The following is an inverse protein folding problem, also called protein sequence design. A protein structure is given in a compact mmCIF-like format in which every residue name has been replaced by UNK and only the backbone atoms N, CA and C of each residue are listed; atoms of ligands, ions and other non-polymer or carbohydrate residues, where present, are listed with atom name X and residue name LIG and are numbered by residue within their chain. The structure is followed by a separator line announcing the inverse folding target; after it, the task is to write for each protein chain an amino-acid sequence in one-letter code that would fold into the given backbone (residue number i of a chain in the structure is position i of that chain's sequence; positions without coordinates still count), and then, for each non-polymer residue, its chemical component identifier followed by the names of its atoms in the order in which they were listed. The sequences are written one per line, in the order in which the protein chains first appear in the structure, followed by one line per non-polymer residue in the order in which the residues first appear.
data_IF_190618715410
#
_entry.id   IF_190618715410
#
_cell.length_a   1.000
_cell.length_b   1.000
_cell.length_c   1.000
_cell.angle_alpha   90.00
_cell.angle_beta   90.00
_cell.angle_gamma   90.00
#
_symmetry.space_group_name_H-M   'P 1'
#
loop_
_entity.id
_entity.type
_entity.pdbx_description
1 polymer ?
#
# COMPACT_ATOMS: atom_id res chain seq x y z
N UNK A 1 47.03 4.50 26.84
CA UNK A 1 46.00 4.82 27.01
C UNK A 1 45.02 5.44 25.54
N UNK A 2 45.80 6.53 24.96
CA UNK A 2 44.55 6.83 23.73
C UNK A 2 44.92 6.17 22.78
N UNK A 3 45.68 4.60 22.38
CA UNK A 3 45.59 4.26 21.77
C UNK A 3 43.79 3.06 21.40
N UNK A 4 43.53 2.90 22.71
CA UNK A 4 42.00 1.83 22.81
C UNK A 4 41.01 3.01 22.56
N UNK A 5 41.46 4.02 22.62
CA UNK A 5 39.67 4.91 22.62
C UNK A 5 39.68 5.06 21.18
N UNK A 6 40.38 4.86 20.06
CA UNK A 6 40.40 5.07 18.84
C UNK A 6 39.72 3.82 18.25
N UNK A 7 39.95 2.36 18.68
CA UNK A 7 39.47 1.56 18.33
C UNK A 7 38.04 1.27 18.88
N UNK A 8 37.61 1.93 19.99
CA UNK A 8 36.27 1.72 20.81
C UNK A 8 35.81 2.56 19.77
N UNK A 9 36.12 3.60 18.93
CA UNK A 9 34.68 4.52 18.31
C UNK A 9 35.26 3.74 16.59
N UNK A 10 36.15 3.01 16.37
CA UNK A 10 35.58 2.47 15.36
C UNK A 10 35.32 1.09 15.29
N UNK A 11 34.78 0.32 16.56
CA UNK A 11 33.78 -0.78 16.56
C UNK A 11 32.06 -0.15 16.93
N UNK A 12 32.42 1.37 17.61
CA UNK A 12 30.81 1.67 17.92
C UNK A 12 30.30 2.49 16.58
N UNK A 13 31.12 2.48 15.14
CA UNK A 13 30.57 3.27 14.24
C UNK A 13 30.35 1.64 12.78
N UNK A 14 30.52 0.54 12.96
CA UNK A 14 30.08 -0.19 12.69
C UNK A 14 28.65 -0.85 13.03
N UNK A 15 28.51 -0.59 13.85
CA UNK A 15 27.45 -0.95 14.79
C UNK A 15 25.78 -0.34 14.39
N UNK A 16 26.05 1.18 13.54
CA UNK A 16 24.80 1.94 13.27
C UNK A 16 24.18 1.30 11.81
N UNK A 17 24.64 0.15 11.20
CA UNK A 17 24.49 -0.08 9.86
C UNK A 17 23.27 -1.11 9.25
N UNK A 18 23.07 -1.60 10.58
CA UNK A 18 21.67 -2.42 10.51
C UNK A 18 20.23 -1.93 10.75
N UNK A 19 19.58 -1.18 11.17
CA UNK A 19 18.51 -0.78 11.35
C UNK A 19 18.02 0.48 10.57
N UNK A 20 18.65 0.77 8.87
CA UNK A 20 18.20 1.71 8.33
C UNK A 20 16.99 1.00 7.41
N UNK A 21 16.14 0.17 7.96
CA UNK A 21 14.71 0.71 7.05
C UNK A 21 14.25 0.64 5.85
N UNK A 22 13.94 -1.23 6.26
CA UNK A 22 12.98 -1.98 5.46
C UNK A 22 11.40 -1.47 5.56
N UNK A 23 11.03 -1.17 6.67
CA UNK A 23 9.66 -0.28 6.46
C UNK A 23 9.93 1.21 5.84
N UNK A 24 11.14 1.94 6.04
CA UNK A 24 10.72 3.40 4.73
C UNK A 24 11.02 3.27 3.33
N UNK A 25 11.58 2.15 2.92
CA UNK A 25 12.00 2.03 1.33
C UNK A 25 10.30 1.64 0.91
N UNK A 26 9.64 0.72 1.76
CA UNK A 26 8.20 -0.01 1.22
C UNK A 26 7.56 1.40 1.35
N UNK A 27 7.30 1.52 1.91
CA UNK A 27 6.33 3.13 2.31
C UNK A 27 6.85 4.24 1.44
N UNK A 28 7.97 4.70 1.21
CA UNK A 28 8.57 5.44 -0.23
C UNK A 28 7.88 5.02 -1.13
N UNK A 29 7.97 2.96 -1.97
CA UNK A 29 7.94 2.99 -2.93
C UNK A 29 6.15 3.17 -3.09
N UNK A 30 5.59 2.81 -2.17
CA UNK A 30 3.80 2.68 -2.15
C UNK A 30 3.10 4.29 -2.08
N UNK A 31 4.15 4.94 -1.60
CA UNK A 31 3.81 6.35 -1.58
C UNK A 31 4.13 6.88 -2.93
N UNK A 32 4.84 6.58 -3.87
CA UNK A 32 5.13 6.98 -5.22
C UNK A 32 4.05 6.20 -6.22
N UNK A 33 3.87 4.91 -5.95
CA UNK A 33 2.64 4.33 -6.62
C UNK A 33 1.37 4.82 -6.57
N UNK A 34 1.07 5.34 -5.18
CA UNK A 34 -0.04 6.19 -5.28
C UNK A 34 -0.66 7.61 -5.80
N UNK A 35 0.79 8.20 -5.98
CA UNK A 35 1.31 9.06 -6.47
C UNK A 35 0.91 9.17 -7.91
N UNK A 36 2.02 8.14 -8.58
CA UNK A 36 1.57 7.45 -9.74
C UNK A 36 0.27 7.24 -10.13
N UNK A 37 -0.63 6.82 -9.52
CA UNK A 37 -2.20 6.24 -9.57
C UNK A 37 -3.37 7.38 -9.90
N UNK A 38 -2.64 8.32 -9.19
CA UNK A 38 -3.31 9.68 -9.10
C UNK A 38 -3.57 10.40 -10.12
N UNK A 39 -2.08 10.63 -10.27
CA UNK A 39 -1.55 11.44 -11.58
C UNK A 39 -2.08 10.68 -12.96
N UNK A 40 -1.78 9.71 -13.31
CA UNK A 40 -2.35 8.84 -14.22
C UNK A 40 -3.91 9.25 -14.07
N UNK A 41 -4.62 8.81 -12.96
CA UNK A 41 -6.06 9.06 -12.85
C UNK A 41 -6.55 9.88 -13.60
N UNK A 42 -6.17 11.06 -12.87
CA UNK A 42 -6.40 12.85 -13.34
C UNK A 42 -6.07 12.72 -14.88
N UNK A 43 -4.91 12.71 -15.65
CA UNK A 43 -4.91 12.60 -16.68
C UNK A 43 -6.13 11.76 -17.73
N UNK A 44 -6.28 10.25 -17.61
CA UNK A 44 -7.19 9.55 -18.02
C UNK A 44 -8.63 10.14 -18.11
N UNK A 45 -9.21 10.91 -16.92
CA UNK A 45 -10.50 10.96 -16.47
C UNK A 45 -10.58 12.52 -17.38
N UNK A 46 -9.49 13.24 -18.20
CA UNK A 46 -9.44 14.83 -18.41
C UNK A 46 -10.11 15.71 -17.06
N UNK A 47 -9.58 15.81 -16.48
CA UNK A 47 -10.45 16.40 -15.03
C UNK A 47 -9.74 17.92 -15.31
N UNK A 48 -11.00 18.52 -15.17
CA UNK A 48 -10.44 20.16 -14.88
C UNK A 48 -9.76 20.57 -13.49
N UNK A 49 -9.10 21.93 -13.60
CA UNK A 49 -9.13 21.96 -12.45
C UNK A 49 -10.15 22.15 -10.85
N UNK A 50 -11.25 22.54 -11.34
CA UNK A 50 -12.23 22.89 -10.34
C UNK A 50 -12.64 21.04 -10.19
N UNK A 51 -12.61 20.25 -11.38
CA UNK A 51 -13.03 18.72 -10.79
C UNK A 51 -12.20 18.33 -9.84
N UNK A 52 -10.62 18.30 -10.01
CA UNK A 52 -9.50 18.03 -9.48
C UNK A 52 -9.51 18.80 -7.92
N UNK A 53 -10.36 19.32 -7.86
CA UNK A 53 -10.06 20.60 -6.44
C UNK A 53 -11.58 19.81 -5.78
N UNK A 54 -12.10 18.74 -6.26
CA UNK A 54 -13.01 17.87 -5.77
C UNK A 54 -12.65 16.61 -5.20
N UNK A 55 -12.22 15.67 -6.57
CA UNK A 55 -11.71 14.95 -6.29
C UNK A 55 -10.59 14.54 -5.75
N UNK A 56 -9.38 15.22 -6.04
CA UNK A 56 -8.28 14.95 -5.06
C UNK A 56 -8.42 14.67 -3.03
N UNK A 57 -8.99 15.59 -2.98
CA UNK A 57 -9.37 14.74 -1.24
C UNK A 57 -9.64 13.46 -0.67
N UNK A 58 -10.83 13.40 -1.52
CA UNK A 58 -11.25 12.05 -2.19
C UNK A 58 -10.51 10.50 -2.33
N UNK A 59 -9.36 11.01 -3.44
CA UNK A 59 -8.51 10.21 -3.50
C UNK A 59 -7.51 10.27 -2.45
N UNK A 60 -6.82 11.13 -1.92
CA UNK A 60 -6.01 11.12 -0.75
C UNK A 60 -6.50 10.73 0.51
N UNK A 61 -7.53 10.64 0.87
CA UNK A 61 -8.25 10.01 2.02
C UNK A 61 -8.06 8.22 1.81
N UNK A 62 -8.86 8.53 0.61
CA UNK A 62 -9.16 6.82 -0.01
C UNK A 62 -7.42 6.27 0.07
N UNK A 63 -6.51 6.74 -0.39
CA UNK A 63 -5.18 6.23 -0.54
C UNK A 63 -4.61 6.03 0.49
N UNK A 64 -4.81 6.87 1.47
CA UNK A 64 -3.90 6.85 3.17
C UNK A 64 -4.28 5.74 4.01
N UNK A 65 -5.64 5.19 3.83
CA UNK A 65 -6.71 4.24 4.45
C UNK A 65 -5.87 3.11 3.58
N UNK A 66 -5.93 2.91 2.04
CA UNK A 66 -5.61 1.98 1.38
C UNK A 66 -4.15 1.40 1.83
N UNK A 67 -2.86 2.29 1.91
CA UNK A 67 -2.01 2.34 2.80
C UNK A 67 -2.06 1.68 3.63
N UNK A 68 -2.43 1.65 5.05
CA UNK A 68 -2.71 1.26 6.45
C UNK A 68 -3.14 -0.16 6.07
N UNK A 69 -4.17 -0.25 5.66
CA UNK A 69 -5.07 -1.79 4.84
C UNK A 69 -4.07 -2.46 4.17
N UNK A 70 -3.22 -2.45 3.14
CA UNK A 70 -2.38 -2.91 2.71
C UNK A 70 -0.90 -3.18 3.27
N UNK A 71 -0.91 -2.59 4.66
CA UNK A 71 0.27 -2.57 5.05
C UNK A 71 -0.31 -3.89 6.44
N UNK A 72 -1.31 -4.01 6.97
CA UNK A 72 -1.96 -4.97 8.18
C UNK A 72 -1.87 -6.00 6.98
N UNK A 73 -2.78 -5.95 5.94
CA UNK A 73 -2.85 -7.14 4.63
C UNK A 73 -1.03 -8.32 4.74
N UNK A 74 0.10 -7.04 4.38
CA UNK A 74 0.91 -7.70 4.37
C UNK A 74 1.90 -8.44 5.69
N UNK A 75 1.43 -7.32 6.83
CA UNK A 75 1.70 -8.52 8.24
C UNK A 75 0.84 -9.34 8.12
N UNK A 76 -0.25 -9.69 7.77
CA UNK A 76 -1.48 -10.84 8.10
C UNK A 76 -0.72 -12.07 7.25
N UNK A 77 -0.26 -11.68 6.30
CA UNK A 77 0.39 -12.52 4.78
C UNK A 77 1.89 -13.60 5.74
N UNK A 78 2.82 -12.67 6.09
CA UNK A 78 4.10 -12.97 6.86
C UNK A 78 3.67 -13.49 8.04
N UNK A 79 1.89 -12.84 8.68
CA UNK A 79 2.46 -13.91 10.06
C UNK A 79 1.32 -15.63 9.73
N UNK A 80 0.71 -15.37 8.56
CA UNK A 80 0.28 -17.02 7.94
C UNK A 80 1.61 -17.61 7.91
N UNK A 81 2.72 -17.25 6.66
CA UNK A 81 3.70 -17.79 6.18
C UNK A 81 4.28 -18.49 7.36
N UNK A 82 5.13 -17.35 8.43
CA UNK A 82 5.59 -17.76 9.39
C UNK A 82 5.09 -19.03 10.33
N UNK A 83 3.71 -18.91 10.50
CA UNK A 83 3.15 -19.99 11.39
C UNK A 83 3.02 -21.14 10.25
N UNK A 84 2.85 -20.76 9.07
CA UNK A 84 2.63 -22.38 8.04
C UNK A 84 3.80 -23.05 8.24
N UNK A 85 5.20 -22.88 8.54
CA UNK A 85 6.54 -22.61 8.80
C UNK A 85 6.71 -23.79 10.02
N UNK A 86 6.19 -23.74 11.25
CA UNK A 86 6.21 -24.54 11.97
C UNK A 86 5.06 -25.05 12.64
N UNK A 87 4.80 -25.71 11.44
CA UNK A 87 3.81 -27.16 12.42
C UNK A 87 2.33 -26.99 12.58
N UNK A 88 1.60 -25.83 12.82
CA UNK A 88 0.93 -25.34 13.90
C UNK A 88 -0.36 -26.36 13.54
N UNK A 89 -1.01 -26.23 15.12
CA UNK A 89 -2.26 -26.42 15.41
C UNK A 89 -3.27 -26.18 14.27
N UNK A 90 -4.54 -26.77 14.13
CA UNK A 90 -5.41 -26.38 13.11
C UNK A 90 -5.92 -24.99 13.49
N UNK A 91 -6.49 -25.21 14.40
CA UNK A 91 -6.88 -23.82 14.71
C UNK A 91 -6.47 -22.38 14.95
N UNK A 92 -4.93 -22.23 14.90
CA UNK A 92 -3.99 -21.39 14.91
C UNK A 92 -3.87 -21.29 13.60
N UNK A 93 -3.90 -21.73 12.40
CA UNK A 93 -3.87 -21.53 10.81
C UNK A 93 -5.17 -21.30 10.65
N UNK A 94 -6.31 -21.56 11.30
CA UNK A 94 -7.65 -21.02 10.81
C UNK A 94 -7.66 -19.77 11.27
N UNK A 95 -6.88 -19.31 12.48
CA UNK A 95 -7.09 -17.67 12.70
C UNK A 95 -6.25 -16.95 12.01
N UNK A 96 -5.41 -17.03 11.97
CA UNK A 96 -4.43 -16.26 10.74
C UNK A 96 -5.08 -16.37 9.37
N UNK A 97 -5.48 -17.36 8.60
CA UNK A 97 -6.46 -17.49 7.44
C UNK A 97 -7.63 -16.09 7.84
N UNK A 98 -8.13 -16.38 8.71
CA UNK A 98 -9.73 -15.51 9.04
C UNK A 98 -8.62 -13.80 9.14
N UNK A 99 -7.63 -13.90 9.67
CA UNK A 99 -6.93 -12.14 9.69
C UNK A 99 -6.72 -11.49 8.36
N UNK A 100 -5.78 -12.52 7.85
CA UNK A 100 -6.05 -12.60 6.16
C UNK A 100 -7.39 -12.21 5.47
N UNK A 101 -8.47 -12.85 5.16
CA UNK A 101 -9.65 -12.57 4.86
C UNK A 101 -10.00 -11.38 5.23
N UNK A 102 -10.06 -10.63 6.79
CA UNK A 102 -10.22 -9.84 7.06
C UNK A 102 -9.99 -8.33 6.58
N UNK A 103 -8.81 -8.81 6.41
CA UNK A 103 -7.89 -7.19 5.69
C UNK A 103 -8.03 -7.76 4.09
N UNK A 104 -8.90 -8.24 3.45
CA UNK A 104 -9.21 -8.68 1.94
C UNK A 104 -10.62 -7.67 1.86
N UNK A 105 -11.47 -8.06 3.12
CA UNK A 105 -12.28 -7.42 3.19
C UNK A 105 -12.55 -6.00 3.15
N UNK A 106 -11.83 -5.44 4.34
CA UNK A 106 -11.54 -4.19 4.35
C UNK A 106 -10.99 -3.34 3.27
N UNK A 107 -9.87 -4.04 2.54
CA UNK A 107 -9.55 -3.36 1.44
C UNK A 107 -10.78 -3.32 -0.07
N UNK A 108 -11.80 -4.22 -0.02
CA UNK A 108 -12.61 -4.27 -0.93
C UNK A 108 -13.52 -3.25 -0.15
N UNK A 109 -13.98 -2.84 0.55
CA UNK A 109 -15.20 -2.10 0.92
C UNK A 109 -14.14 -0.41 1.31
N UNK A 110 -13.12 -0.44 1.06
CA UNK A 110 -12.37 1.00 1.03
C UNK A 110 -12.32 1.11 -0.72
N UNK A 111 -12.00 0.26 -1.22
CA UNK A 111 -12.29 0.42 -3.11
C UNK A 111 -13.78 1.06 -3.06
N UNK A 112 -14.81 0.21 -2.79
CA UNK A 112 -16.13 0.84 -3.07
C UNK A 112 -16.46 1.59 -2.72
N UNK A 113 -15.54 2.05 -0.93
CA UNK A 113 -16.41 3.26 -0.48
C UNK A 113 -15.64 4.83 -1.13
N UNK A 114 -14.33 4.53 -1.57
CA UNK A 114 -13.67 5.44 -2.97
C UNK A 114 -14.94 5.75 -4.36
N UNK A 115 -15.12 4.96 -4.84
CA UNK A 115 -16.02 4.88 -5.84
C UNK A 115 -17.32 5.52 -5.83
N UNK A 116 -17.70 5.08 -4.54
CA UNK A 116 -19.29 6.06 -4.27
C UNK A 116 -19.11 6.98 -4.00
N UNK A 117 -18.32 8.16 -3.56
CA UNK A 117 -17.96 9.23 -3.21
C UNK A 117 -17.45 9.95 -4.60
N UNK A 118 -16.39 9.08 -5.39
CA UNK A 118 -16.31 10.04 -6.60
C UNK A 118 -17.34 9.79 -8.04
N UNK A 119 -18.29 8.66 -7.34
CA UNK A 119 -19.46 8.74 -8.53
C UNK A 119 -20.24 10.08 -8.25
N UNK A 120 -20.26 10.44 -7.21
CA UNK A 120 -21.50 11.37 -6.80
C UNK A 120 -20.69 13.25 -7.28
N UNK A 121 -19.20 12.70 -7.67
CA UNK A 121 -18.58 13.94 -8.17
C UNK A 121 -18.16 14.01 -9.55
N UNK A 122 -18.40 12.87 -10.50
CA UNK A 122 -18.11 12.75 -11.71
C UNK A 122 -18.80 12.80 -12.61
N UNK A 123 -19.15 13.41 -13.91
CA UNK A 123 -20.35 12.94 -15.08
C UNK A 123 -20.13 11.63 -15.14
N UNK A 124 -21.21 10.85 -15.70
CA UNK A 124 -21.22 9.44 -16.72
C UNK A 124 -20.43 9.42 -17.33
N UNK A 125 -19.71 9.58 -17.81
CA UNK A 125 -19.03 9.78 -18.87
C UNK A 125 -17.34 9.43 -18.60
N UNK A 126 -17.07 10.26 -17.35
CA UNK A 126 -15.83 9.83 -16.45
C UNK A 126 -15.89 8.92 -15.33
N UNK A 127 -17.02 8.23 -14.90
CA UNK A 127 -17.64 7.48 -14.36
C UNK A 127 -17.16 6.05 -15.12
N UNK A 128 -17.45 6.25 -15.86
CA UNK A 128 -16.73 5.37 -17.10
C UNK A 128 -15.95 4.94 -16.84
N UNK A 129 -14.88 5.81 -17.49
CA UNK A 129 -13.43 5.75 -17.61
C UNK A 129 -12.95 5.53 -16.48
N UNK A 130 -12.96 5.83 -15.09
CA UNK A 130 -12.67 5.43 -13.53
C UNK A 130 -12.82 4.07 -13.39
N UNK A 131 -14.06 3.30 -13.96
CA UNK A 131 -13.89 1.99 -14.01
C UNK A 131 -13.01 1.02 -14.72
N UNK A 132 -12.82 1.59 -15.70
CA UNK A 132 -11.58 1.16 -16.97
C UNK A 132 -10.95 1.26 -16.59
N UNK A 133 -10.49 2.44 -15.81
CA UNK A 133 -8.86 2.88 -15.33
C UNK A 133 -8.66 2.10 -14.52
N UNK A 134 -9.65 1.99 -13.15
CA UNK A 134 -9.18 0.87 -12.43
C UNK A 134 -8.63 -0.16 -12.34
N UNK A 135 -9.85 -1.26 -13.02
CA UNK A 135 -9.89 -2.89 -14.36
C UNK A 135 -8.17 -2.90 -14.66
N UNK A 136 -7.77 -1.45 -15.76
CA UNK A 136 -6.39 -1.50 -16.08
C UNK A 136 -5.51 -1.46 -15.31
N UNK A 137 -5.53 -0.31 -14.26
CA UNK A 137 -4.03 -0.06 -13.71
C UNK A 137 -3.70 -1.01 -12.91
N UNK A 138 -4.72 -2.03 -12.13
CA UNK A 138 -4.35 -3.42 -11.44
C UNK A 138 -4.15 -4.25 -12.58
N UNK A 139 -4.42 -4.19 -13.24
CA UNK A 139 -3.70 -5.92 -14.48
C UNK A 139 -2.47 -5.07 -14.85
N UNK A 140 -1.97 -4.16 -15.20
CA UNK A 140 -0.56 -3.57 -15.50
C UNK A 140 0.68 -3.79 -14.25
N UNK A 141 0.10 -3.27 -13.42
CA UNK A 141 0.96 -3.56 -12.31
C UNK A 141 1.42 -4.67 -11.33
N UNK A 142 0.09 -5.94 -11.55
CA UNK A 142 0.80 -7.33 -11.46
C UNK A 142 1.71 -7.71 -12.59
N UNK A 143 1.72 -7.36 -14.08
CA UNK A 143 2.90 -7.54 -14.80
C UNK A 143 4.21 -7.00 -14.16
N UNK A 144 4.27 -5.74 -13.50
CA UNK A 144 5.55 -5.77 -13.08
C UNK A 144 5.97 -5.79 -12.22
N UNK A 145 5.35 -6.81 -11.07
CA UNK A 145 6.20 -7.42 -10.63
C UNK A 145 6.28 -8.88 -10.48
N UNK A 146 6.03 -9.67 -12.00
CA UNK A 146 6.59 -10.78 -12.43
C UNK A 146 7.74 -10.88 -13.07
N UNK A 147 8.47 -9.67 -13.41
CA UNK A 147 9.66 -9.65 -14.00
C UNK A 147 10.98 -9.13 -13.31
#
# INVERSE_FOLDING_TARGET
MKKYLWSIIIVLLLFTKVAISEPYIKQKRFKDFETLRILRLSQELELSEEEIRKVMPVFQKYSEERRLLLFEYRKALMELEETLQKEPKSDILMSRILQVETCMKKLDKNRWNEWEEIKALLPIQKQARYLLFQDMFFREILRFHKQ
#
